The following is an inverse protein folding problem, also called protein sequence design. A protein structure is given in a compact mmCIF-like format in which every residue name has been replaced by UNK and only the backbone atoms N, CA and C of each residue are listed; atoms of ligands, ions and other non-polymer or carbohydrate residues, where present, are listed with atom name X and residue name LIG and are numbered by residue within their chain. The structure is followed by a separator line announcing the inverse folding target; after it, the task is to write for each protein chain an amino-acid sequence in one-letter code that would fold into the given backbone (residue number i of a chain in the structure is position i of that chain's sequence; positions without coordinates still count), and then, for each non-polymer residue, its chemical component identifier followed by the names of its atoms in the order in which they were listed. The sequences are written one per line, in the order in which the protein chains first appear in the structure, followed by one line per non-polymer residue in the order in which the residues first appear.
data_IF_090067487531
#
_entry.id   IF_090067487531
#
_cell.length_a   1.000
_cell.length_b   1.000
_cell.length_c   1.000
_cell.angle_alpha   90.00
_cell.angle_beta   90.00
_cell.angle_gamma   90.00
#
_symmetry.space_group_name_H-M   'P 1'
#
loop_
_entity.id
_entity.type
_entity.pdbx_description
1 polymer ?
#
# COMPACT_ATOMS: atom_id res chain seq x y z
N UNK A 1 -8.57 -20.85 -31.14
CA UNK A 1 -9.34 -20.02 -32.19
C UNK A 1 -8.77 -18.65 -32.86
N UNK A 2 -8.66 -19.18 -34.04
CA UNK A 2 -7.44 -18.15 -34.96
C UNK A 2 -8.10 -16.71 -34.75
N UNK A 3 -7.08 -16.05 -34.28
CA UNK A 3 -7.17 -14.59 -34.70
C UNK A 3 -7.45 -14.03 -35.83
N UNK A 4 -8.13 -12.90 -36.12
CA UNK A 4 -8.28 -12.22 -37.64
C UNK A 4 -6.72 -12.06 -37.22
N UNK A 5 -6.08 -11.65 -38.56
CA UNK A 5 -5.25 -11.28 -39.02
C UNK A 5 -4.29 -9.87 -38.70
N UNK A 6 -5.53 -8.98 -39.06
CA UNK A 6 -5.20 -7.69 -38.69
C UNK A 6 -5.04 -7.20 -37.12
N UNK A 7 -6.00 -8.10 -36.38
CA UNK A 7 -5.81 -7.72 -35.13
C UNK A 7 -4.62 -8.49 -34.53
N UNK A 8 -4.23 -9.83 -34.78
CA UNK A 8 -2.38 -10.38 -34.58
C UNK A 8 -1.65 -9.16 -34.91
N UNK A 9 -1.39 -9.27 -36.30
CA UNK A 9 -0.34 -7.93 -36.85
C UNK A 9 -0.96 -6.38 -35.84
N UNK A 10 -1.42 -6.00 -35.62
CA UNK A 10 -1.91 -4.78 -34.41
C UNK A 10 -1.30 -5.11 -33.26
N UNK A 11 -1.53 -6.47 -32.94
CA UNK A 11 -0.92 -6.97 -31.54
C UNK A 11 0.33 -6.85 -31.29
N UNK A 12 0.76 -8.01 -32.22
CA UNK A 12 2.62 -7.91 -32.83
C UNK A 12 3.03 -6.44 -32.89
N UNK A 13 2.64 -5.08 -33.54
CA UNK A 13 3.18 -4.26 -33.20
C UNK A 13 2.91 -3.49 -31.98
N UNK A 14 2.00 -3.45 -31.60
CA UNK A 14 1.95 -3.07 -29.90
C UNK A 14 2.97 -3.52 -29.37
N UNK A 15 3.56 -4.81 -29.48
CA UNK A 15 4.64 -5.73 -28.67
C UNK A 15 5.95 -5.29 -29.18
N UNK A 16 6.04 -4.51 -30.16
CA UNK A 16 7.60 -4.44 -30.91
C UNK A 16 8.02 -3.06 -29.83
N UNK A 17 7.67 -1.85 -29.74
CA UNK A 17 8.18 -1.53 -28.63
C UNK A 17 8.85 -1.93 -27.19
N UNK A 18 8.01 -2.68 -26.71
CA UNK A 18 8.26 -4.06 -25.58
C UNK A 18 9.63 -4.59 -25.78
N UNK A 19 9.32 -4.94 -26.68
CA UNK A 19 10.36 -6.46 -27.48
C UNK A 19 11.81 -5.86 -27.28
N UNK A 20 11.78 -4.53 -28.46
CA UNK A 20 12.51 -3.45 -28.18
C UNK A 20 13.90 -2.98 -26.74
N UNK A 21 12.94 -2.93 -25.94
CA UNK A 21 13.25 -2.90 -24.23
C UNK A 21 13.49 -3.96 -23.70
N UNK A 22 13.20 -5.28 -24.13
CA UNK A 22 13.25 -6.33 -23.33
C UNK A 22 11.94 -6.15 -22.28
N UNK A 23 10.89 -6.13 -22.66
CA UNK A 23 9.87 -5.96 -21.51
C UNK A 23 8.74 -6.69 -22.11
N UNK A 24 8.62 -7.78 -22.52
CA UNK A 24 8.36 -8.44 -22.79
C UNK A 24 8.26 -9.73 -21.66
N UNK A 25 7.67 -10.00 -20.49
CA UNK A 25 7.07 -10.76 -19.74
C UNK A 25 6.90 -11.95 -20.23
N UNK A 26 7.49 -12.66 -19.20
CA UNK A 26 6.97 -14.14 -19.57
C UNK A 26 6.52 -14.65 -17.76
N UNK A 27 5.75 -15.48 -17.54
CA UNK A 27 5.78 -16.16 -16.19
C UNK A 27 6.31 -16.93 -15.76
N UNK A 28 6.79 -16.81 -14.52
CA UNK A 28 8.01 -17.97 -14.28
C UNK A 28 7.84 -18.29 -13.02
N UNK A 29 7.89 -19.86 -12.78
CA UNK A 29 7.71 -20.53 -11.70
C UNK A 29 8.82 -19.56 -10.36
N UNK A 30 8.47 -19.96 -8.97
CA UNK A 30 8.59 -19.20 -8.07
C UNK A 30 10.28 -19.88 -7.50
N UNK A 31 10.98 -19.27 -7.06
CA UNK A 31 12.66 -19.40 -7.26
C UNK A 31 12.65 -20.57 -6.75
N UNK A 32 12.06 -20.67 -5.62
CA UNK A 32 12.31 -22.05 -5.13
C UNK A 32 12.14 -23.70 -5.47
N UNK A 33 11.17 -23.24 -6.58
CA UNK A 33 10.87 -24.26 -7.73
C UNK A 33 12.06 -25.02 -8.96
N UNK A 34 12.73 -23.71 -9.25
CA UNK A 34 13.32 -23.89 -9.89
C UNK A 34 14.77 -24.12 -8.62
N UNK A 35 15.26 -24.17 -8.11
CA UNK A 35 16.22 -24.55 -6.57
C UNK A 35 17.17 -23.26 -6.68
N UNK A 36 16.51 -21.79 -6.85
CA UNK A 36 17.65 -20.71 -6.13
C UNK A 36 17.09 -20.21 -5.32
N UNK A 37 17.72 -19.61 -5.03
CA UNK A 37 17.32 -18.34 -3.60
C UNK A 37 16.66 -17.21 -3.95
N UNK A 38 15.82 -16.97 -3.52
CA UNK A 38 14.84 -15.80 -3.77
C UNK A 38 14.71 -14.48 -3.28
N UNK A 39 15.64 -13.70 -3.89
CA UNK A 39 15.80 -11.80 -3.52
C UNK A 39 14.59 -11.06 -4.03
N UNK A 40 13.52 -11.54 -5.10
CA UNK A 40 12.72 -10.74 -5.71
C UNK A 40 11.65 -10.32 -5.52
N UNK A 41 10.84 -11.28 -4.03
CA UNK A 41 9.49 -11.30 -3.55
C UNK A 41 9.23 -10.13 -2.41
N UNK A 42 8.33 -9.60 -2.42
CA UNK A 42 7.76 -8.48 -1.68
C UNK A 42 7.56 -9.76 -0.08
N UNK A 43 8.11 -10.35 -0.14
CA UNK A 43 7.63 -11.26 0.83
C UNK A 43 8.77 -11.02 1.85
N UNK A 44 8.74 -9.93 2.65
CA UNK A 44 10.21 -9.45 3.66
C UNK A 44 10.01 -9.77 5.01
N UNK A 45 9.25 -10.19 5.41
CA UNK A 45 9.06 -10.97 6.85
C UNK A 45 9.40 -12.40 6.48
N UNK A 46 9.11 -13.10 5.46
CA UNK A 46 8.95 -14.75 4.85
C UNK A 46 7.72 -15.32 5.76
N UNK A 47 6.47 -13.96 6.16
CA UNK A 47 5.65 -14.97 7.40
C UNK A 47 4.33 -15.74 6.16
N UNK A 48 4.76 -15.38 4.97
CA UNK A 48 3.50 -15.97 4.23
C UNK A 48 4.35 -17.73 4.09
N UNK A 49 5.19 -17.67 4.16
CA UNK A 49 5.82 -19.42 4.37
C UNK A 49 6.29 -20.00 5.41
N UNK A 50 5.93 -19.08 6.51
CA UNK A 50 6.48 -19.72 7.99
C UNK A 50 5.40 -20.60 8.44
N UNK A 51 6.24 -21.45 9.40
CA UNK A 51 5.35 -22.34 10.42
C UNK A 51 4.05 -22.08 10.68
N UNK A 52 4.53 -20.75 11.97
CA UNK A 52 3.89 -20.30 12.89
C UNK A 52 2.53 -19.94 12.04
N UNK A 53 2.77 -18.92 10.92
CA UNK A 53 1.14 -18.51 9.90
C UNK A 53 0.50 -19.71 9.56
N UNK A 54 1.18 -20.90 9.35
CA UNK A 54 1.10 -22.34 8.43
C UNK A 54 -0.37 -22.45 9.56
N UNK A 55 0.36 -22.57 10.64
CA UNK A 55 -0.13 -23.39 12.02
C UNK A 55 -1.32 -22.76 12.54
N UNK A 56 -1.32 -21.13 12.69
CA UNK A 56 -1.92 -20.60 13.30
C UNK A 56 -3.61 -20.62 12.00
N UNK A 57 -3.05 -20.21 11.10
CA UNK A 57 -3.89 -20.48 9.52
C UNK A 57 -5.06 -21.80 10.11
N UNK A 58 -4.09 -22.65 10.38
CA UNK A 58 -4.89 -24.56 10.80
C UNK A 58 -5.84 -24.16 11.63
N UNK A 59 -5.73 -23.47 12.54
CA UNK A 59 -6.05 -22.88 13.99
C UNK A 59 -7.20 -22.65 13.74
N UNK A 60 -7.19 -21.70 12.83
CA UNK A 60 -8.58 -20.21 12.27
C UNK A 60 -9.84 -21.44 11.86
N UNK A 61 -9.36 -22.22 10.42
CA UNK A 61 -10.30 -23.42 10.00
C UNK A 61 -10.92 -24.05 11.23
N UNK A 62 -10.08 -24.53 11.55
CA UNK A 62 -10.21 -26.02 13.03
C UNK A 62 -11.37 -24.58 13.70
N UNK A 63 -11.64 -23.13 14.07
CA UNK A 63 -12.01 -22.99 15.15
C UNK A 63 -13.48 -22.59 13.76
N UNK A 64 -13.49 -22.80 13.05
CA UNK A 64 -14.76 -22.50 11.73
C UNK A 64 -15.08 -23.61 10.96
N UNK A 65 -15.17 -24.64 11.73
CA UNK A 65 -15.30 -26.49 10.89
C UNK A 65 -16.54 -25.98 9.50
N UNK A 66 -17.76 -25.38 10.04
CA UNK A 66 -18.56 -25.13 8.86
C UNK A 66 -18.50 -23.74 8.06
N UNK A 67 -17.62 -23.35 7.84
CA UNK A 67 -17.02 -22.28 6.57
C UNK A 67 -17.38 -22.63 5.17
N UNK A 68 -18.04 -22.15 4.42
CA UNK A 68 -18.02 -21.86 2.99
C UNK A 68 -16.75 -21.93 2.53
N UNK A 69 -16.42 -22.51 1.43
CA UNK A 69 -15.53 -22.38 0.31
C UNK A 69 -15.50 -21.17 -0.47
N UNK A 70 -16.56 -20.90 -1.22
CA UNK A 70 -17.02 -19.54 -1.76
C UNK A 70 -17.83 -18.75 -1.13
N UNK A 71 -18.15 -17.52 -1.38
CA UNK A 71 -19.06 -16.61 -0.98
C UNK A 71 -20.32 -16.61 -1.49
N UNK A 72 -20.03 -16.78 -2.63
CA UNK A 72 -21.17 -16.71 -4.15
C UNK A 72 -22.22 -15.36 -4.19
N UNK A 73 -21.40 -14.35 -3.63
CA UNK A 73 -21.78 -13.03 -3.89
C UNK A 73 -21.06 -11.94 -3.77
N UNK A 74 -21.17 -10.76 -4.03
CA UNK A 74 -20.32 -9.53 -3.45
C UNK A 74 -20.35 -9.17 -1.99
N UNK A 75 -19.55 -8.52 -1.64
CA UNK A 75 -19.80 -7.89 -0.15
C UNK A 75 -21.31 -7.39 -0.09
N UNK A 76 -21.89 -6.49 -0.76
CA UNK A 76 -23.25 -6.28 -0.66
C UNK A 76 -24.52 -6.90 -1.05
N UNK A 77 -24.28 -8.10 -1.74
CA UNK A 77 -25.14 -9.24 -1.97
C UNK A 77 -24.90 -10.33 -1.45
N UNK A 78 -24.85 -10.57 0.01
CA UNK A 78 -24.59 -11.74 0.79
C UNK A 78 -23.43 -12.82 1.23
N UNK A 79 -22.29 -11.86 0.72
CA UNK A 79 -21.07 -12.43 1.13
C UNK A 79 -20.12 -11.39 2.00
N UNK A 80 -21.05 -10.39 2.98
CA UNK A 80 -20.36 -10.36 4.03
C UNK A 80 -21.01 -11.39 4.82
N UNK A 81 -19.55 -11.30 5.93
CA UNK A 81 -20.07 -12.34 6.68
C UNK A 81 -19.32 -12.00 8.14
N UNK A 82 -20.22 -12.39 9.34
CA UNK A 82 -19.66 -11.73 10.56
C UNK A 82 -18.53 -11.74 11.01
N UNK A 83 -17.94 -13.23 10.43
CA UNK A 83 -16.36 -13.10 10.48
C UNK A 83 -15.46 -12.00 9.87
N UNK A 84 -15.85 -11.71 8.73
CA UNK A 84 -15.62 -10.30 7.87
C UNK A 84 -15.62 -8.90 8.65
N UNK A 85 -16.82 -9.25 9.37
CA UNK A 85 -17.08 -7.27 10.11
C UNK A 85 -16.19 -7.47 11.43
N UNK A 86 -15.84 -8.62 12.16
CA UNK A 86 -15.14 -8.73 13.14
C UNK A 86 -13.96 -8.30 13.14
N UNK A 87 -13.01 -9.50 11.69
CA UNK A 87 -11.60 -8.88 11.39
C UNK A 87 -11.26 -7.70 10.84
N UNK A 88 -12.43 -6.85 10.67
CA UNK A 88 -12.13 -5.42 9.90
C UNK A 88 -12.22 -4.53 11.14
N UNK A 89 -12.80 -4.90 12.24
CA UNK A 89 -12.88 -4.15 13.59
C UNK A 89 -11.55 -4.42 14.43
N UNK A 90 -11.21 -5.53 14.34
CA UNK A 90 -10.11 -5.88 15.13
C UNK A 90 -8.96 -5.49 14.56
N UNK A 91 -8.43 -5.28 13.03
CA UNK A 91 -7.79 -4.64 12.17
C UNK A 91 -7.78 -3.08 12.48
N UNK A 92 -9.00 -2.92 12.40
CA UNK A 92 -9.01 -1.22 12.56
C UNK A 92 -8.36 -0.37 14.17
N UNK A 93 -8.89 -1.76 15.53
CA UNK A 93 -8.08 -1.78 16.54
C UNK A 93 -6.59 -1.54 16.58
N UNK A 94 -6.14 -2.83 15.52
CA UNK A 94 -4.81 -2.87 15.82
C UNK A 94 -3.83 -1.60 14.91
N UNK A 95 -4.62 -0.92 14.44
CA UNK A 95 -3.60 -0.04 13.22
C UNK A 95 -3.94 1.76 13.96
N UNK A 96 -4.76 1.82 15.36
CA UNK A 96 -5.51 2.45 15.85
C UNK A 96 -5.96 3.80 14.99
N UNK A 97 -7.52 3.18 14.08
CA UNK A 97 -8.28 3.73 13.19
C UNK A 97 -9.50 3.29 14.11
N UNK A 98 -10.08 4.25 13.32
CA UNK A 98 -12.23 3.64 14.10
C UNK A 98 -12.69 2.83 13.12
N UNK A 99 -12.06 2.69 11.70
CA UNK A 99 -12.86 1.87 10.60
C UNK A 99 -11.97 1.00 9.58
N UNK A 100 -12.11 -0.22 9.78
CA UNK A 100 -11.26 -0.81 8.03
C UNK A 100 -12.59 -1.44 7.63
N UNK A 101 -11.90 -1.55 6.16
CA UNK A 101 -12.57 -1.77 4.89
C UNK A 101 -11.61 -2.86 4.11
N UNK A 102 -11.39 -4.17 3.99
CA UNK A 102 -11.05 -5.21 3.31
C UNK A 102 -11.12 -4.75 1.70
N UNK A 103 -10.39 -4.95 1.28
CA UNK A 103 -10.41 -5.53 -0.43
C UNK A 103 -9.46 -6.30 -0.97
N UNK A 104 -9.16 -6.76 -2.13
CA UNK A 104 -8.79 -8.27 -2.57
C UNK A 104 -7.13 -8.10 -2.34
N UNK A 105 -6.86 -6.59 -3.09
CA UNK A 105 -5.73 -6.05 -3.23
C UNK A 105 -5.57 -4.81 -2.25
N UNK A 106 -4.39 -4.27 -2.32
CA UNK A 106 -3.90 -2.89 -1.63
C UNK A 106 -4.03 -1.92 -3.50
N UNK A 107 -3.66 -2.88 -4.59
CA UNK A 107 -3.88 -1.83 -5.96
C UNK A 107 -5.59 -1.54 -5.96
N UNK A 108 -6.26 -2.47 -5.76
CA UNK A 108 -8.16 -1.98 -5.47
C UNK A 108 -8.23 -0.79 -4.98
N UNK A 109 -7.54 -1.17 -3.50
CA UNK A 109 -7.61 -0.01 -2.56
C UNK A 109 -7.09 1.53 -2.18
N UNK A 110 -5.99 1.57 -3.68
CA UNK A 110 -5.60 3.14 -3.76
C UNK A 110 -7.00 3.23 -4.87
N UNK A 111 -7.06 2.32 -5.62
CA UNK A 111 -7.93 2.54 -6.91
C UNK A 111 -9.57 3.23 -6.12
N UNK A 112 -9.98 2.76 -5.01
CA UNK A 112 -11.27 2.83 -4.46
C UNK A 112 -11.41 4.16 -4.04
N UNK A 113 -10.05 4.73 -2.96
CA UNK A 113 -9.84 5.48 -2.72
C UNK A 113 -9.93 6.79 -3.29
N UNK A 114 -9.09 7.05 -4.31
CA UNK A 114 -8.82 7.87 -5.21
C UNK A 114 -10.17 8.59 -6.48
N UNK A 115 -10.40 6.72 -6.68
CA UNK A 115 -11.36 7.05 -8.12
C UNK A 115 -13.30 7.66 -7.16
N UNK A 116 -13.40 7.21 -6.03
CA UNK A 116 -14.55 7.22 -5.00
C UNK A 116 -14.36 8.77 -4.37
N UNK A 117 -13.74 8.86 -3.69
CA UNK A 117 -13.39 9.94 -2.39
C UNK A 117 -13.60 11.63 -2.77
N UNK A 118 -12.76 12.09 -3.65
CA UNK A 118 -12.59 13.06 -4.71
C UNK A 118 -13.67 13.23 -5.12
N UNK A 119 -14.50 14.43 -4.68
CA UNK A 119 -15.62 15.25 -4.86
C UNK A 119 -15.24 16.25 -6.68
N UNK A 120 -16.49 16.72 -7.68
CA UNK A 120 -16.78 17.80 -8.32
C UNK A 120 -15.80 19.08 -7.58
N UNK A 121 -15.20 19.85 -7.92
CA UNK A 121 -14.68 20.80 -7.43
C UNK A 121 -13.08 20.74 -6.29
N UNK A 122 -12.84 19.26 -6.14
CA UNK A 122 -11.76 18.92 -5.27
C UNK A 122 -10.49 18.80 -5.52
N UNK A 123 -9.44 19.20 -5.39
CA UNK A 123 -8.18 18.78 -5.53
C UNK A 123 -7.10 17.59 -5.16
N UNK A 124 -6.98 16.77 -6.24
CA UNK A 124 -5.52 15.76 -5.47
C UNK A 124 -4.19 16.25 -6.01
N UNK A 125 -3.07 16.38 -4.56
CA UNK A 125 -2.23 16.32 -4.64
C UNK A 125 -1.43 15.33 -4.30
N UNK A 126 0.11 15.02 -5.30
CA UNK A 126 0.09 13.96 -4.83
C UNK A 126 2.11 13.82 -5.29
N UNK A 127 2.61 13.01 -4.55
CA UNK A 127 4.09 12.94 -4.79
C UNK A 127 4.76 12.03 -6.14
N UNK A 128 5.21 13.17 -6.50
CA UNK A 128 5.75 12.86 -8.32
C UNK A 128 6.01 11.19 -8.41
N UNK A 129 6.50 10.75 -7.21
CA UNK A 129 6.52 9.10 -7.95
C UNK A 129 5.44 7.95 -7.29
N UNK A 130 4.40 8.96 -6.40
CA UNK A 130 3.69 7.80 -6.24
C UNK A 130 3.08 6.31 -7.28
N UNK A 131 2.92 5.56 -6.52
CA UNK A 131 2.26 4.16 -7.72
C UNK A 131 1.90 4.28 -8.33
N UNK A 132 1.61 3.11 -9.18
CA UNK A 132 0.96 3.26 -10.60
C UNK A 132 -0.91 2.91 -9.92
N UNK A 133 -0.96 2.39 -9.09
CA UNK A 133 -2.24 2.13 -8.57
C UNK A 133 -3.00 3.30 -8.15
N UNK A 134 -2.48 4.26 -7.55
CA UNK A 134 -2.58 5.31 -7.26
C UNK A 134 -3.25 6.31 -8.07
N UNK A 135 -2.65 6.56 -9.58
CA UNK A 135 -2.74 7.06 -10.67
C UNK A 135 -4.04 6.45 -11.48
N UNK A 136 -4.05 5.53 -10.97
CA UNK A 136 -5.11 4.59 -12.12
C UNK A 136 -6.35 5.16 -11.12
N UNK A 137 -6.71 5.23 -10.07
CA UNK A 137 -7.92 5.65 -9.20
C UNK A 137 -7.72 7.23 -9.57
N UNK A 138 -6.68 7.95 -9.89
CA UNK A 138 -6.62 9.20 -9.85
C UNK A 138 -7.51 9.58 -11.76
N UNK A 139 -7.05 9.03 -12.57
CA UNK A 139 -7.58 8.40 -13.63
C UNK A 139 -9.06 8.67 -13.88
N UNK A 140 -9.70 8.18 -13.26
CA UNK A 140 -11.28 7.96 -13.09
C UNK A 140 -11.97 9.09 -11.98
N UNK A 141 -11.01 9.93 -11.56
CA UNK A 141 -11.58 10.73 -10.35
C UNK A 141 -12.51 11.80 -10.58
N UNK A 142 -13.19 12.30 -9.80
CA UNK A 142 -13.89 13.74 -10.18
C UNK A 142 -13.59 14.76 -9.70
N UNK A 143 -12.20 14.70 -8.79
CA UNK A 143 -11.39 16.13 -8.54
C UNK A 143 -11.25 16.64 -10.08
N UNK A 144 -11.15 18.03 -9.80
CA UNK A 144 -11.28 19.23 -11.10
C UNK A 144 -9.15 19.00 -10.96
N UNK A 145 -8.78 19.66 -9.99
CA UNK A 145 -7.38 19.50 -10.30
C UNK A 145 -6.64 18.53 -9.61
N UNK A 146 -6.08 17.79 -10.43
CA UNK A 146 -4.53 17.18 -10.39
C UNK A 146 -3.22 17.17 -10.78
N UNK A 147 -2.24 17.35 -9.36
CA UNK A 147 -0.97 17.83 -9.58
C UNK A 147 0.08 17.00 -8.83
N UNK A 148 0.98 16.29 -9.66
CA UNK A 148 2.54 16.60 -8.49
C UNK A 148 3.12 17.56 -7.92
N UNK A 149 3.58 17.53 -6.57
CA UNK A 149 4.63 17.70 -6.46
C UNK A 149 5.94 16.97 -6.34
N UNK A 150 7.14 17.89 -5.95
CA UNK A 150 8.33 17.29 -6.00
C UNK A 150 8.43 16.11 -4.97
N UNK A 151 9.23 14.95 -5.64
CA UNK A 151 8.93 13.72 -4.50
C UNK A 151 9.74 13.88 -3.10
N UNK A 152 9.27 13.42 -2.13
CA UNK A 152 10.07 14.14 -0.90
C UNK A 152 10.03 15.67 0.00
N UNK A 153 9.35 16.13 -0.79
CA UNK A 153 9.36 17.98 -0.86
C UNK A 153 8.82 18.19 -0.30
N UNK A 154 8.27 18.52 1.33
CA UNK A 154 7.30 19.46 1.86
C UNK A 154 7.24 21.22 1.44
N UNK A 155 8.55 21.73 0.60
CA UNK A 155 8.77 22.97 0.47
C UNK A 155 7.67 23.07 -0.95
N UNK A 156 8.01 22.17 -1.97
CA UNK A 156 7.72 21.84 -3.48
C UNK A 156 5.85 21.71 -3.34
N UNK A 157 5.55 21.04 -2.07
CA UNK A 157 3.86 20.66 -1.94
C UNK A 157 3.29 21.94 -1.37
N UNK A 158 4.02 22.45 -1.07
CA UNK A 158 3.63 23.79 -0.10
C UNK A 158 3.07 24.93 -1.59
N UNK A 159 4.41 25.02 -1.89
CA UNK A 159 4.20 25.88 -3.38
C UNK A 159 2.85 25.69 -4.53
N UNK A 160 2.79 24.07 -4.31
CA UNK A 160 1.84 23.62 -5.38
C UNK A 160 0.46 24.06 -4.56
N UNK A 161 0.18 24.01 -3.60
CA UNK A 161 -0.83 24.24 -2.68
C UNK A 161 -1.24 25.48 -3.02
N UNK A 162 -0.17 26.65 -3.21
CA UNK A 162 -0.47 28.03 -2.85
C UNK A 162 -1.19 28.48 -4.22
N UNK A 163 -0.88 27.75 -5.22
CA UNK A 163 -1.07 27.71 -6.50
C UNK A 163 -1.87 27.40 -6.95
N UNK A 164 -2.74 25.96 -6.22
CA UNK A 164 -4.05 25.26 -6.64
C UNK A 164 -5.01 26.53 -6.11
N UNK A 165 -4.92 26.87 -4.56
CA UNK A 165 -6.09 27.89 -3.55
C UNK A 165 -5.69 28.97 -4.91
N UNK A 166 -4.60 29.98 -5.73
CA UNK A 166 -5.35 30.67 -6.50
C UNK A 166 -6.14 30.49 -7.50
N UNK A 167 -5.96 29.19 -7.93
CA UNK A 167 -6.59 28.87 -9.59
C UNK A 167 -8.23 28.97 -8.87
N UNK A 168 -8.42 28.19 -7.76
CA UNK A 168 -10.05 27.82 -7.24
C UNK A 168 -10.12 28.35 -5.62
N UNK A 169 -10.73 29.31 -6.26
CA UNK A 169 -10.95 30.45 -5.11
C UNK A 169 -11.93 29.87 -3.78
N UNK A 170 -13.18 28.27 -4.77
CA UNK A 170 -13.45 27.95 -3.01
C UNK A 170 -12.19 26.55 -2.60
N UNK A 171 -11.63 26.51 -3.13
CA UNK A 171 -10.18 25.85 -2.38
C UNK A 171 -9.57 26.88 -1.09
N UNK A 172 -9.60 28.23 -1.23
CA UNK A 172 -9.13 28.70 -0.38
C UNK A 172 -9.66 29.53 0.14
N UNK A 173 -10.75 29.99 0.29
CA UNK A 173 -11.99 29.89 1.28
C UNK A 173 -12.77 28.32 2.07
N UNK A 174 -11.63 27.30 1.46
CA UNK A 174 -12.19 26.47 2.48
C UNK A 174 -13.70 25.54 2.42
N UNK A 175 -14.36 25.70 0.67
CA UNK A 175 -15.33 25.09 0.50
C UNK A 175 -15.13 24.19 -0.21
N UNK A 176 -14.17 23.73 -1.33
CA UNK A 176 -13.69 22.38 -1.95
C UNK A 176 -12.60 21.76 -0.66
N UNK A 177 -12.28 20.53 -1.07
CA UNK A 177 -11.05 20.09 -0.70
C UNK A 177 -10.05 19.52 -1.14
N UNK A 178 -9.32 19.77 -0.66
CA UNK A 178 -7.67 19.03 -1.14
C UNK A 178 -7.03 18.02 -0.71
N UNK A 179 -7.52 16.91 -1.44
CA UNK A 179 -6.23 15.47 -1.18
C UNK A 179 -4.95 15.96 -0.95
N UNK A 180 -3.94 15.37 -0.06
CA UNK A 180 -2.87 15.04 -0.10
C UNK A 180 -2.36 13.47 -0.27
N UNK A 181 -1.87 12.54 -1.51
CA UNK A 181 -1.20 11.85 -1.46
C UNK A 181 -0.12 11.13 -1.40
N UNK A 182 0.64 10.72 -0.26
CA UNK A 182 1.95 10.05 -0.74
C UNK A 182 1.90 8.68 -0.11
N UNK A 183 3.12 8.10 -0.36
CA UNK A 183 3.71 6.30 0.28
C UNK A 183 4.43 7.15 1.31
N UNK A 184 4.41 5.82 2.23
CA UNK A 184 5.63 6.04 3.88
C UNK A 184 6.90 5.50 3.43
N UNK A 185 6.56 4.61 2.47
CA UNK A 185 7.92 4.08 1.88
C UNK A 185 7.77 3.69 0.27
N UNK A 186 8.88 3.93 -0.05
CA UNK A 186 8.60 4.22 -1.51
C UNK A 186 8.87 2.97 -2.26
N UNK A 187 8.35 2.66 -3.27
CA UNK A 187 8.28 0.87 -3.65
C UNK A 187 9.62 0.45 -4.46
N UNK A 188 10.28 1.75 -4.95
CA UNK A 188 11.20 1.52 -5.96
C UNK A 188 12.83 1.80 -5.48
N UNK A 189 12.56 3.11 -4.84
CA UNK A 189 13.92 3.44 -4.37
C UNK A 189 14.13 3.34 -2.76
N UNK A 190 12.93 2.54 -2.01
CA UNK A 190 13.13 2.29 -0.83
C UNK A 190 13.53 3.82 -0.08
N UNK A 191 13.21 4.56 -0.50
CA UNK A 191 13.22 5.97 0.72
C UNK A 191 11.85 6.37 1.69
N UNK A 192 11.93 7.32 3.01
CA UNK A 192 10.81 7.57 3.29
C UNK A 192 10.36 8.57 3.30
N UNK A 193 8.84 8.86 3.35
CA UNK A 193 9.11 9.80 3.11
C UNK A 193 8.75 10.86 4.25
N UNK A 194 8.95 12.11 4.40
CA UNK A 194 9.38 12.88 5.20
C UNK A 194 7.56 13.29 5.73
N UNK A 195 6.69 12.77 6.39
CA UNK A 195 5.16 12.13 6.93
C UNK A 195 5.28 13.83 7.58
N UNK A 196 5.84 14.01 8.72
CA UNK A 196 5.63 14.94 9.89
C UNK A 196 5.40 16.31 8.63
N UNK A 197 6.85 16.92 8.53
CA UNK A 197 6.94 17.78 7.41
C UNK A 197 5.61 18.26 6.12
N UNK A 198 5.43 17.40 5.77
CA UNK A 198 4.31 16.98 4.59
C UNK A 198 2.98 17.53 5.36
N UNK A 199 2.40 16.40 6.15
CA UNK A 199 1.25 17.07 7.35
C UNK A 199 1.16 18.27 7.52
N UNK A 200 2.43 19.38 8.06
CA UNK A 200 2.39 20.43 8.40
C UNK A 200 2.86 21.19 7.31
N UNK A 201 3.28 21.23 6.42
CA UNK A 201 3.18 22.39 5.50
C UNK A 201 1.80 22.13 4.44
N UNK A 202 0.99 21.17 4.40
CA UNK A 202 -0.38 21.03 4.03
C UNK A 202 -1.07 22.24 4.85
N UNK A 203 -1.02 21.81 6.29
CA UNK A 203 -1.91 22.35 6.62
C UNK A 203 -1.66 24.14 6.98
N UNK A 204 -0.37 23.96 6.70
CA UNK A 204 0.03 25.74 7.07
C UNK A 204 -0.30 26.68 6.06
N UNK A 205 -0.77 25.32 4.65
CA UNK A 205 -0.86 26.40 3.03
C UNK A 205 -2.56 26.41 2.97
N UNK A 206 -2.67 25.43 3.54
CA UNK A 206 -4.86 25.00 4.07
C UNK A 206 -5.38 25.35 5.50
N UNK A 207 -5.18 26.18 5.95
CA UNK A 207 -5.14 26.80 7.38
C UNK A 207 -7.03 26.57 8.07
N UNK A 208 -7.83 26.19 6.53
CA UNK A 208 -9.29 26.19 7.05
C UNK A 208 -10.01 25.19 7.43
N UNK A 209 -8.87 24.20 7.47
CA UNK A 209 -9.25 23.27 7.82
C UNK A 209 -9.63 21.87 6.61
N UNK A 210 -9.82 21.98 5.29
CA UNK A 210 -10.49 21.37 3.81
C UNK A 210 -9.10 20.91 3.16
N UNK A 211 -8.38 19.88 4.00
CA UNK A 211 -7.34 18.85 3.74
C UNK A 211 -7.57 17.76 4.13
N UNK A 212 -7.40 16.86 2.98
CA UNK A 212 -7.49 15.56 3.56
C UNK A 212 -6.50 14.39 3.13
N UNK A 213 -5.09 14.01 4.35
CA UNK A 213 -4.62 13.67 3.70
C UNK A 213 -4.57 11.85 4.06
N UNK A 214 -3.87 11.71 2.82
CA UNK A 214 -3.71 9.37 2.69
C UNK A 214 -2.55 9.21 2.63
N UNK A 215 -2.55 8.28 2.76
CA UNK A 215 -1.45 7.15 2.95
C UNK A 215 -1.14 6.31 2.93
N UNK A 216 -0.28 5.96 1.75
CA UNK A 216 -0.16 4.42 1.48
C UNK A 216 1.14 3.45 1.94
N UNK A 217 1.00 3.23 2.86
CA UNK A 217 1.25 1.89 3.93
C UNK A 217 2.37 0.92 3.63
N UNK A 218 2.12 0.43 2.51
CA UNK A 218 1.95 -0.73 1.56
C UNK A 218 3.44 -1.40 1.69
N UNK A 219 4.52 -0.61 2.37
CA UNK A 219 5.98 -1.06 2.48
C UNK A 219 5.97 -0.52 3.81
N UNK A 220 5.50 -0.26 4.74
CA UNK A 220 5.90 0.11 5.63
C UNK A 220 5.41 -1.08 6.91
N UNK A 221 4.07 -1.47 6.97
CA UNK A 221 3.28 -2.52 7.03
C UNK A 221 4.11 -3.34 7.31
N UNK A 222 4.37 -3.94 8.87
CA UNK A 222 5.14 -5.15 9.12
C UNK A 222 6.24 -4.95 9.24
N UNK A 223 6.75 -3.79 8.88
CA UNK A 223 8.12 -3.03 9.07
C UNK A 223 8.46 -2.13 10.15
N UNK A 224 7.67 -1.43 10.53
CA UNK A 224 7.40 0.02 11.44
C UNK A 224 6.26 0.08 12.11
N UNK A 225 6.64 0.87 13.21
CA UNK A 225 5.22 1.21 13.95
C UNK A 225 5.55 0.10 15.24
N UNK A 226 4.67 0.05 16.19
CA UNK A 226 4.06 -1.04 16.84
C UNK A 226 4.00 -2.39 16.44
N UNK A 227 4.55 -3.50 16.55
CA UNK A 227 4.08 -4.41 16.04
C UNK A 227 4.16 -4.90 15.09
N UNK A 228 4.46 -3.84 14.42
CA UNK A 228 4.59 -3.35 12.54
C UNK A 228 3.20 -2.69 12.18
N UNK A 229 2.83 -1.92 12.85
CA UNK A 229 1.42 -1.37 12.55
C UNK A 229 1.26 -0.26 11.42
N UNK A 230 2.83 0.61 11.34
CA UNK A 230 3.25 1.36 9.77
C UNK A 230 3.39 2.09 10.91
N UNK A 231 4.06 3.04 9.78
CA UNK A 231 5.17 4.55 10.06
C UNK A 231 3.65 5.76 10.21
N UNK A 232 2.73 5.38 10.10
CA UNK A 232 2.02 6.70 11.16
C UNK A 232 2.05 6.41 11.93
N UNK A 233 1.79 5.13 12.56
CA UNK A 233 1.23 4.63 14.32
C UNK A 233 3.16 4.90 14.82
N UNK A 234 4.03 4.71 14.06
CA UNK A 234 5.59 4.78 14.73
C UNK A 234 5.64 6.51 15.19
N UNK A 235 4.99 7.31 14.02
CA UNK A 235 5.22 8.91 14.44
C UNK A 235 3.78 9.78 15.54
N UNK A 236 2.71 8.65 15.43
CA UNK A 236 1.54 9.05 16.52
C UNK A 236 1.23 10.23 15.83
N UNK A 237 0.78 10.21 14.16
CA UNK A 237 0.28 11.05 13.37
C UNK A 237 -1.32 10.04 12.69
N UNK A 238 -1.44 8.60 13.54
CA UNK A 238 -2.63 8.55 12.37
C UNK A 238 -4.26 9.42 12.47
N UNK A 239 -3.94 10.15 13.89
CA UNK A 239 -5.24 11.52 13.56
C UNK A 239 -5.25 12.45 12.84
N UNK A 240 -3.93 12.01 11.87
CA UNK A 240 -3.80 13.67 11.17
C UNK A 240 -4.33 12.84 9.56
N UNK A 241 -3.67 11.76 9.72
CA UNK A 241 -3.97 10.95 8.18
C UNK A 241 -5.48 10.36 8.12
N UNK A 242 -6.49 10.84 7.41
CA UNK A 242 -7.65 10.93 7.34
C UNK A 242 -7.73 9.04 6.66
N UNK A 243 -7.00 8.98 5.97
CA UNK A 243 -6.98 7.06 4.87
C UNK A 243 -5.82 6.89 5.32
N UNK A 244 -5.26 5.54 5.90
CA UNK A 244 -4.57 5.15 4.93
C UNK A 244 -4.64 3.47 4.96
N UNK A 245 -3.44 3.31 3.84
CA UNK A 245 -4.16 1.93 2.74
C UNK A 245 -2.82 1.14 3.61
N UNK A 246 -2.85 0.08 3.70
CA UNK A 246 -2.15 -1.23 3.93
C UNK A 246 -2.21 -2.34 3.34
N UNK A 247 -0.89 -3.16 2.63
CA UNK A 247 -1.39 -4.43 1.99
C UNK A 247 -0.56 -5.74 2.60
N UNK A 248 -1.95 -6.48 2.40
CA UNK A 248 -0.84 -7.95 2.87
C UNK A 248 -0.52 -8.89 2.24
N UNK A 249 -0.13 -8.27 0.91
CA UNK A 249 0.28 -9.10 -0.06
C UNK A 249 2.72 -9.03 -0.20
N UNK A 250 2.76 -8.60 1.04
CA UNK A 250 4.15 -8.31 1.30
C UNK A 250 4.67 -8.71 2.40
N UNK A 251 4.81 -7.96 3.32
CA UNK A 251 5.24 -8.79 5.04
C UNK A 251 4.92 -9.43 5.35
N UNK A 252 3.43 -9.41 5.37
CA UNK A 252 2.30 -10.28 5.52
C UNK A 252 1.81 -11.68 5.19
N UNK A 253 2.41 -11.83 3.45
CA UNK A 253 2.68 -12.60 2.49
C UNK A 253 1.41 -13.41 2.30
N UNK A 254 0.29 -12.74 2.34
CA UNK A 254 -0.77 -12.94 2.22
C UNK A 254 -1.68 -12.18 1.07
N UNK A 255 -3.26 -12.31 0.86
CA UNK A 255 -3.60 -11.07 0.13
C UNK A 255 -4.46 -10.34 0.31
N UNK A 256 -4.52 -8.99 -0.30
CA UNK A 256 -5.25 -7.86 0.05
C UNK A 256 -4.97 -6.51 0.50
N UNK A 257 -5.77 -5.93 0.76
CA UNK A 257 -5.23 -4.52 1.33
C UNK A 257 -6.35 -3.85 2.60
N UNK A 258 -6.36 -2.94 3.13
CA UNK A 258 -6.98 -2.42 3.94
C UNK A 258 -7.03 -0.98 4.07
N UNK A 259 -8.55 -0.31 3.87
CA UNK A 259 -8.44 1.05 3.84
C UNK A 259 -8.62 1.31 5.55
N UNK A 260 -7.68 1.91 6.64
CA UNK A 260 -8.47 2.65 7.68
C UNK A 260 -8.67 4.31 7.47
N UNK A 261 -9.86 4.38 8.06
CA UNK A 261 -10.48 5.42 7.68
C UNK A 261 -11.21 5.57 9.27
N UNK A 262 -12.68 6.84 8.98
CA UNK A 262 -13.84 6.77 9.74
C UNK A 262 -14.90 6.01 9.28
N UNK A 263 -15.80 5.97 9.98
CA UNK A 263 -17.10 5.61 9.65
C UNK A 263 -18.10 5.67 8.52
N UNK A 264 -17.68 7.55 8.43
CA UNK A 264 -18.71 8.46 7.06
C UNK A 264 -17.60 7.63 5.84
N UNK A 265 -16.29 7.43 5.78
CA UNK A 265 -15.33 7.34 4.80
C UNK A 265 -15.62 5.92 3.96
N UNK A 266 -15.89 4.61 5.11
CA UNK A 266 -16.13 3.37 4.91
C UNK A 266 -17.57 3.35 4.43
N UNK A 267 -18.27 4.02 5.20
CA UNK A 267 -20.01 4.38 4.41
C UNK A 267 -20.23 4.48 3.07
N UNK A 268 -19.50 5.74 2.43
CA UNK A 268 -19.52 6.38 1.29
C UNK A 268 -18.35 5.32 -0.01
N UNK A 269 -17.00 4.61 0.56
CA UNK A 269 -16.92 3.40 -0.29
C UNK A 269 -17.35 2.53 -0.33
N UNK A 270 -17.93 1.71 0.58
CA UNK A 270 -19.12 0.76 0.51
C UNK A 270 -20.03 1.13 -0.49
N UNK A 271 -20.77 2.41 -0.64
CA UNK A 271 -21.94 2.49 -1.72
C UNK A 271 -21.50 2.97 -2.90
N UNK A 272 -20.29 3.70 -3.18
CA UNK A 272 -19.92 4.40 -4.26
C UNK A 272 -18.55 3.31 -4.94
N UNK A 273 -17.57 3.20 -4.62
CA UNK A 273 -16.53 2.21 -4.81
C UNK A 273 -16.70 1.65 -5.49
N UNK A 274 -17.07 1.76 -7.21
CA UNK A 274 -17.35 0.56 -8.32
C UNK A 274 -16.57 -0.96 -7.89
N UNK A 275 -15.12 -0.91 -8.16
CA UNK A 275 -14.63 -1.96 -7.91
C UNK A 275 -14.86 -2.53 -6.39
N UNK A 276 -15.12 -2.21 -5.53
CA UNK A 276 -15.46 -2.78 -4.05
C UNK A 276 -17.00 -3.37 -4.53
N UNK A 277 -18.19 -3.11 -5.54
CA UNK A 277 -19.11 -3.35 -5.09
C UNK A 277 -19.84 -4.24 -6.59
N UNK A 278 -18.58 -4.53 -7.74
CA UNK A 278 -18.77 -5.04 -8.23
C UNK A 278 -17.91 -6.34 -8.63
N UNK A 279 -17.38 -6.59 -7.92
CA UNK A 279 -16.40 -7.80 -7.27
C UNK A 279 -16.95 -9.13 -6.65
N UNK A 280 -16.80 -10.08 -6.58
CA UNK A 280 -16.97 -11.09 -5.84
C UNK A 280 -16.45 -11.09 -4.10
N UNK A 281 -17.37 -11.13 -3.10
CA UNK A 281 -16.34 -11.49 -1.70
C UNK A 281 -15.47 -12.57 -1.83
N UNK A 282 -14.14 -11.94 -1.27
CA UNK A 282 -12.75 -12.99 -1.02
C UNK A 282 -14.04 -14.10 -0.71
N UNK A 283 -13.25 -15.51 -0.20
CA UNK A 283 -13.29 -16.78 0.20
C UNK A 283 -13.22 -16.39 2.15
N UNK A 284 -13.53 -17.15 2.93
CA UNK A 284 -13.06 -17.20 3.91
C UNK A 284 -11.53 -17.44 4.52
N UNK A 285 -11.05 -18.12 3.50
CA UNK A 285 -9.83 -18.68 3.66
C UNK A 285 -8.50 -17.23 3.40
N UNK A 286 -9.17 -16.54 2.80
CA UNK A 286 -8.86 -15.43 2.49
C UNK A 286 -8.49 -14.29 3.49
N UNK A 287 -9.86 -14.38 4.41
CA UNK A 287 -9.41 -13.78 5.72
C UNK A 287 -8.76 -14.34 6.89
N UNK A 288 -9.17 -15.77 6.77
CA UNK A 288 -8.22 -16.59 7.23
C UNK A 288 -6.59 -16.41 7.66
N UNK A 289 -6.29 -16.29 6.64
CA UNK A 289 -4.91 -16.03 5.70
C UNK A 289 -4.30 -14.23 6.75
N UNK A 290 -5.28 -13.63 6.19
CA UNK A 290 -5.23 -12.31 6.84
C UNK A 290 -4.55 -11.87 8.75
N UNK A 291 -6.01 -12.94 9.13
CA UNK A 291 -6.61 -13.15 10.68
C UNK A 291 -4.45 -13.28 10.91
N UNK A 292 -4.52 -15.03 10.31
CA UNK A 292 -3.47 -15.64 11.15
C UNK A 292 -2.09 -14.71 11.11
N UNK A 293 -1.70 -14.22 9.64
CA UNK A 293 -0.39 -13.79 9.56
C UNK A 293 -0.34 -12.33 10.64
N UNK A 294 -1.72 -11.62 10.68
CA UNK A 294 -1.33 -10.20 11.64
C UNK A 294 -1.17 -10.98 13.15
N UNK A 295 -1.59 -12.08 13.48
CA UNK A 295 -1.88 -12.76 14.88
C UNK A 295 -0.14 -13.17 14.98
N UNK A 296 0.34 -13.74 14.35
CA UNK A 296 1.92 -14.04 14.50
C UNK A 296 2.92 -12.91 14.39
N UNK A 297 2.60 -11.68 13.36
CA UNK A 297 3.41 -10.45 13.35
C UNK A 297 3.19 -10.31 14.57
N UNK A 298 1.96 -9.66 15.39
CA UNK A 298 1.88 -9.38 16.55
C UNK A 298 2.38 -10.21 17.56
N UNK A 299 2.35 -11.40 17.78
CA UNK A 299 3.10 -12.43 18.70
C UNK A 299 4.30 -11.96 19.51
N UNK A 300 5.41 -12.40 20.32
CA UNK A 300 6.05 -12.50 20.01
C UNK A 300 7.10 -13.30 19.40
N UNK A 301 6.97 -13.94 18.36
CA UNK A 301 7.71 -14.47 17.37
C UNK A 301 7.51 -13.86 15.93
N UNK A 302 6.93 -13.00 16.22
CA UNK A 302 6.45 -11.80 15.12
C UNK A 302 7.15 -10.27 15.70
N UNK A 303 7.42 -10.37 16.61
CA UNK A 303 7.73 -8.70 17.58
C UNK A 303 9.66 -8.78 16.91
N UNK A 304 9.73 -8.94 15.77
CA UNK A 304 11.14 -8.84 15.66
C UNK A 304 12.12 -7.11 16.30
N UNK A 305 11.00 -6.30 16.93
CA UNK A 305 11.46 -5.02 17.54
C UNK A 305 11.87 -5.93 18.68
N UNK A 306 11.71 -6.91 19.04
CA UNK A 306 12.08 -7.52 20.26
C UNK A 306 13.76 -8.30 20.20
N UNK A 307 13.32 -9.15 19.43
CA UNK A 307 14.94 -9.61 18.37
C UNK A 307 16.22 -9.23 18.80
N UNK A 308 16.40 -8.03 19.44
CA UNK A 308 18.01 -7.22 19.47
C UNK A 308 17.89 -6.92 18.14
N UNK A 309 17.24 -6.62 16.89
CA UNK A 309 17.90 -5.76 15.72
C UNK A 309 17.71 -4.83 15.39
N UNK A 310 16.76 -4.50 16.16
CA UNK A 310 16.16 -2.90 15.86
C UNK A 310 16.72 -2.21 17.57
N UNK A 311 17.64 -0.87 17.09
CA UNK A 311 17.74 -0.49 18.77
C UNK A 311 17.40 0.85 18.74
N UNK A 312 16.29 1.62 19.27
CA UNK A 312 15.69 3.02 18.88
C UNK A 312 16.55 3.83 18.78
N UNK A 313 17.98 3.41 19.17
CA UNK A 313 18.75 4.63 18.98
C UNK A 313 19.70 5.17 17.44
N UNK A 314 19.14 4.62 16.32
CA UNK A 314 19.13 5.00 15.39
C UNK A 314 18.54 5.83 14.66
N UNK A 315 17.08 6.08 15.30
CA UNK A 315 16.05 7.27 14.53
C UNK A 315 15.94 8.20 15.49
N UNK A 316 16.46 9.46 14.88
CA UNK A 316 16.40 10.71 15.42
C UNK A 316 15.74 11.57 14.45
N UNK A 317 15.06 11.08 13.92
CA UNK A 317 14.07 12.01 13.24
C UNK A 317 14.68 12.81 12.29
N UNK A 318 16.21 13.29 12.19
CA UNK A 318 16.80 14.22 11.56
C UNK A 318 17.95 14.29 10.56
N UNK A 319 18.29 13.08 10.66
CA UNK A 319 19.81 12.30 10.21
C UNK A 319 19.14 11.70 8.79
N UNK A 320 19.51 12.12 7.74
CA UNK A 320 19.70 11.37 6.44
C UNK A 320 19.63 9.39 6.78
N UNK A 321 19.03 8.93 6.59
CA UNK A 321 18.80 7.60 7.07
C UNK A 321 19.88 6.77 5.85
N UNK A 322 20.73 6.31 5.92
CA UNK A 322 21.74 5.49 5.20
C UNK A 322 21.23 3.93 5.23
N UNK A 323 20.38 4.37 4.36
CA UNK A 323 19.08 2.95 3.86
C UNK A 323 20.16 1.77 3.61
N UNK A 324 21.29 1.92 2.50
CA UNK A 324 22.21 0.59 2.49
C UNK A 324 22.21 0.31 3.70
N UNK A 325 22.49 0.65 4.43
CA UNK A 325 22.73 -0.25 6.22
C UNK A 325 21.67 -0.81 6.40
N UNK A 326 20.45 -0.26 6.23
CA UNK A 326 19.16 -0.92 7.17
C UNK A 326 19.15 -2.08 5.54
N UNK A 327 19.10 -2.18 4.72
CA UNK A 327 18.95 -3.03 3.53
C UNK A 327 20.33 -3.78 3.99
N UNK A 328 21.39 -3.60 4.16
CA UNK A 328 22.50 -4.14 4.39
C UNK A 328 22.16 -4.77 5.62
N UNK A 329 21.20 -4.50 7.34
CA UNK A 329 21.32 -5.23 7.97
C UNK A 329 20.22 -6.42 7.94
N UNK A 330 19.15 -5.86 7.08
CA UNK A 330 18.20 -6.87 6.76
C UNK A 330 19.03 -7.93 5.93
N UNK A 331 18.99 -7.70 4.89
CA UNK A 331 19.73 -8.45 3.95
C UNK A 331 21.40 -9.34 4.57
N UNK A 332 22.24 -9.01 5.61
CA UNK A 332 23.27 -9.82 6.40
C UNK A 332 22.08 -10.78 7.11
N UNK A 333 21.48 -9.81 7.94
CA UNK A 333 19.96 -11.21 8.80
C UNK A 333 19.51 -12.04 8.23
N UNK A 334 19.30 -12.56 6.85
CA UNK A 334 18.57 -13.01 6.45
C UNK A 334 19.98 -13.93 5.39
N UNK A 335 21.19 -13.44 5.87
CA UNK A 335 22.22 -14.51 5.32
C UNK A 335 22.63 -14.27 3.26
N UNK A 336 22.33 -13.06 3.20
CA UNK A 336 22.13 -12.69 1.55
C UNK A 336 23.09 -11.54 1.34
N UNK A 337 23.50 -10.88 2.42
CA UNK A 337 24.44 -9.45 1.86
C UNK A 337 25.19 -9.50 0.62
N UNK A 338 26.36 -10.83 1.06
CA UNK A 338 27.31 -10.49 0.01
C UNK A 338 27.05 -10.76 -1.28
N UNK A 339 25.22 -11.50 -1.84
CA UNK A 339 24.93 -11.39 -3.01
C UNK A 339 24.46 -10.05 -3.58
N UNK A 340 23.75 -9.29 -2.30
CA UNK A 340 23.20 -8.41 -2.93
C UNK A 340 24.08 -6.94 -3.29
N UNK A 341 25.03 -7.43 -2.84
CA UNK A 341 26.48 -6.69 -3.06
C UNK A 341 26.75 -6.81 -4.92
N UNK A 342 26.65 -7.93 -5.28
CA UNK A 342 27.11 -8.44 -6.91
C UNK A 342 25.64 -7.96 -7.52
N UNK A 343 24.64 -7.98 -7.01
CA UNK A 343 23.17 -8.02 -7.85
C UNK A 343 22.71 -6.21 -7.89
N UNK A 344 23.44 -5.61 -7.08
CA UNK A 344 23.11 -3.77 -7.48
C UNK A 344 24.24 -3.45 -8.40
N UNK A 345 25.41 -4.00 -8.13
CA UNK A 345 26.57 -3.53 -9.47
C UNK A 345 26.38 -4.26 -10.42
N UNK A 346 24.97 -5.29 -10.98
CA UNK A 346 24.66 -5.57 -12.14
C UNK A 346 23.59 -4.88 -12.57
N UNK A 347 22.83 -4.48 -11.62
CA UNK A 347 21.35 -3.73 -12.30
C UNK A 347 22.22 -2.05 -12.58
N UNK A 348 23.06 -1.79 -11.96
CA UNK A 348 23.43 -0.35 -12.24
C UNK A 348 24.11 -0.26 -13.23
N UNK A 349 24.62 -1.39 -13.85
CA UNK A 349 25.29 -1.19 -14.97
C UNK A 349 24.11 -1.61 -16.38
N UNK A 350 22.85 -1.62 -16.34
CA UNK A 350 21.87 -1.34 -17.35
C UNK A 350 21.06 -0.35 -17.46
N UNK A 351 21.01 0.35 -17.15
CA UNK A 351 20.78 1.67 -17.15
C UNK A 351 21.65 3.19 -17.31
N UNK A 352 22.28 3.14 -18.84
CA UNK A 352 22.55 4.31 -19.24
C UNK A 352 22.25 4.58 -21.09
N UNK A 353 20.91 4.74 -21.27
CA UNK A 353 20.90 5.62 -22.76
C UNK A 353 20.18 6.61 -22.52
N UNK A 354 19.93 7.74 -22.21
CA UNK A 354 18.78 9.09 -22.09
C UNK A 354 17.62 8.55 -22.66
#
# INVERSE_FOLDING_TARGET
MALPSAYRENLEAALDPSRQKGQVFKLTAPADELGCVDFGSNNTLSLGGSAATREEFLRELARNPNFAIGTGGSRLLGGTTRYIDELERDLAHFYNADEGLILPSGYEGNVAIHATLPQTGDAIIHDAKIHASTRDGMRSSKAHIIRPFAHNDPQSLYDVLEEVKLLEPAIADGLNTVFVTIESIYSMDGDVAPVAEIVNEAKRALPKGNLVMILDEAHSHGIVGPSGAGLACQLGLEHEIAVRLHTFGKAIGGGGGIILCDGLIKRYLVSHARNFMFTTAPAFTFFATIKAAVTVMSSEEGDWSKSKRWSSRSWNGRTKVNWMNIIRDIFILVGKWFMYRKYVSICLNLTFVS
#
